data_IF_149217160380
#
_entry.id   IF_149217160380
#
_cell.length_a   1.000
_cell.length_b   1.000
_cell.length_c   1.000
_cell.angle_alpha   90.00
_cell.angle_beta   90.00
_cell.angle_gamma   90.00
#
_symmetry.space_group_name_H-M   'P 1'
#
loop_
_entity.id
_entity.type
_entity.pdbx_description
1 polymer ?
#
# COMPACT_ATOMS: atom_id res chain seq x y z
N UNK A 1 8.00 15.98 -15.32
CA UNK A 1 8.15 15.29 -14.41
C UNK A 1 7.00 14.92 -13.60
N UNK A 2 6.16 15.88 -13.43
CA UNK A 2 4.47 16.39 -12.60
C UNK A 2 3.91 15.08 -13.11
N UNK A 3 3.67 14.82 -14.62
CA UNK A 3 2.62 13.54 -14.69
C UNK A 3 3.17 12.18 -14.49
N UNK A 4 4.35 11.75 -14.35
CA UNK A 4 4.71 10.56 -13.49
C UNK A 4 4.45 9.95 -12.50
N UNK A 5 4.41 11.70 -11.84
CA UNK A 5 4.07 11.80 -9.79
C UNK A 5 2.67 11.57 -9.48
N UNK A 6 1.97 12.14 -10.60
CA UNK A 6 0.63 12.37 -10.70
C UNK A 6 0.07 10.84 -10.63
N UNK A 7 0.45 10.26 -11.78
CA UNK A 7 0.17 8.56 -11.97
C UNK A 7 0.56 7.85 -10.90
N UNK A 8 1.58 7.80 -10.36
CA UNK A 8 2.18 7.11 -8.86
C UNK A 8 1.25 7.69 -7.97
N UNK A 9 0.53 8.70 -7.81
CA UNK A 9 -0.51 8.39 -6.45
C UNK A 9 -1.42 8.00 -7.12
N UNK A 10 -2.46 8.57 -8.51
CA UNK A 10 -3.23 7.52 -8.64
C UNK A 10 -3.60 6.33 -8.86
N UNK A 11 -2.27 5.10 -8.80
CA UNK A 11 -1.80 4.47 -8.80
C UNK A 11 -1.77 3.67 -7.45
N UNK A 12 -0.88 4.18 -6.37
CA UNK A 12 -1.31 4.53 -4.72
C UNK A 12 -3.16 4.55 -4.43
N UNK A 13 -3.50 5.64 -4.68
CA UNK A 13 -4.95 5.22 -4.14
C UNK A 13 -5.98 3.95 -4.57
N UNK A 14 -5.68 3.76 -5.99
CA UNK A 14 -6.89 2.57 -6.51
C UNK A 14 -6.04 1.41 -5.47
N UNK A 15 -4.51 1.46 -5.54
CA UNK A 15 -4.33 0.48 -4.50
C UNK A 15 -4.78 0.10 -3.11
N UNK A 16 -4.90 1.16 -2.34
CA UNK A 16 -5.71 1.20 -1.06
C UNK A 16 -7.07 1.25 -0.99
N UNK A 17 -8.16 1.68 -2.19
CA UNK A 17 -9.27 1.19 -2.64
C UNK A 17 -9.19 -0.05 -2.39
N UNK A 18 -8.72 -1.42 -3.31
CA UNK A 18 -8.47 -2.58 -3.61
C UNK A 18 -8.22 -3.65 -2.18
N UNK A 19 -7.44 -2.90 -1.13
CA UNK A 19 -7.27 -3.66 0.13
C UNK A 19 -8.30 -3.17 0.89
N UNK A 20 -8.91 -2.01 0.98
CA UNK A 20 -10.09 -1.65 1.98
C UNK A 20 -10.96 -2.90 1.72
N UNK A 21 -11.17 -2.91 0.06
CA UNK A 21 -12.37 -4.03 0.07
C UNK A 21 -11.82 -5.50 -0.07
N UNK A 22 -11.13 -5.85 0.11
CA UNK A 22 -9.77 -7.02 0.50
C UNK A 22 -10.93 -7.35 1.81
N UNK A 23 -9.76 -6.17 3.24
CA UNK A 23 -10.08 -6.04 4.33
C UNK A 23 -11.69 -6.59 4.62
N UNK A 24 -12.69 -5.68 3.82
CA UNK A 24 -14.19 -6.16 3.93
C UNK A 24 -14.00 -7.35 3.43
N UNK A 25 -13.84 -8.14 2.89
CA UNK A 25 -14.33 -9.72 2.46
C UNK A 25 -14.10 -10.43 3.74
N UNK A 26 -12.52 -9.99 4.03
CA UNK A 26 -11.76 -11.12 5.03
C UNK A 26 -12.76 -10.36 6.32
N UNK A 27 -13.36 -9.49 6.60
CA UNK A 27 -13.78 -9.29 8.26
C UNK A 27 -15.28 -9.05 7.45
N UNK A 28 -16.20 -9.31 7.49
CA UNK A 28 -17.63 -8.71 7.04
C UNK A 28 -18.28 -8.62 8.13
N UNK A 29 -18.05 -8.68 9.40
CA UNK A 29 -18.86 -8.23 10.28
C UNK A 29 -17.99 -7.18 11.46
N UNK A 30 -17.13 -6.89 10.51
CA UNK A 30 -16.41 -5.48 11.46
C UNK A 30 -16.51 -4.04 10.81
N UNK A 31 -16.89 -3.11 11.81
CA UNK A 31 -17.19 -1.82 11.49
C UNK A 31 -16.75 -1.25 10.77
N UNK A 32 -16.66 -0.42 9.95
CA UNK A 32 -15.99 0.76 8.72
C UNK A 32 -14.58 1.05 9.99
N UNK A 33 -14.86 1.36 10.69
CA UNK A 33 -14.13 2.15 11.78
C UNK A 33 -12.31 1.15 12.11
N UNK A 34 -12.95 -0.06 12.00
CA UNK A 34 -11.86 -1.60 12.62
C UNK A 34 -11.25 -1.46 11.17
N UNK A 35 -11.72 -1.51 9.97
CA UNK A 35 -11.44 -1.85 8.73
C UNK A 35 -10.55 -1.01 8.40
N UNK A 36 -10.84 0.52 8.07
CA UNK A 36 -9.54 1.52 8.22
C UNK A 36 -8.26 1.54 8.91
N UNK A 37 -8.38 1.26 10.43
CA UNK A 37 -7.52 1.08 11.42
C UNK A 37 -6.68 0.06 10.88
N UNK A 38 -7.08 -1.55 10.07
CA UNK A 38 -7.06 -2.44 9.69
C UNK A 38 -5.59 -1.81 8.57
N UNK A 39 -6.45 -1.28 8.03
CA UNK A 39 -5.65 -0.42 6.68
C UNK A 39 -4.77 0.60 6.46
N UNK A 40 -4.85 1.36 7.84
CA UNK A 40 -4.00 2.02 8.19
C UNK A 40 -2.62 1.27 8.52
N UNK A 41 -2.58 0.04 9.49
CA UNK A 41 -1.81 -0.70 9.82
C UNK A 41 -1.11 -1.57 8.28
N UNK A 42 -1.53 -1.63 8.17
CA UNK A 42 -1.38 -2.85 6.54
C UNK A 42 -0.29 -1.55 5.73
N UNK A 43 -0.57 -0.67 5.60
CA UNK A 43 -0.14 0.64 4.95
C UNK A 43 1.44 0.90 5.63
N UNK A 44 1.26 0.57 6.82
CA UNK A 44 2.68 0.82 7.96
C UNK A 44 3.05 -0.63 7.82
N UNK A 45 2.73 -2.02 8.38
CA UNK A 45 3.78 -2.93 7.80
C UNK A 45 3.93 -3.60 7.06
N UNK A 46 2.79 -3.41 5.96
CA UNK A 46 3.10 -3.56 4.28
C UNK A 46 3.63 -5.19 4.49
N UNK A 47 2.98 -6.39 5.32
CA UNK A 47 3.41 -8.05 5.33
C UNK A 47 3.41 -8.38 4.04
N UNK A 48 4.80 -9.24 3.66
CA UNK A 48 4.80 -9.73 2.48
C UNK A 48 5.94 -8.57 1.46
N UNK A 49 5.87 -7.60 1.77
CA UNK A 49 6.44 -6.65 1.13
C UNK A 49 7.26 -5.63 1.96
N UNK A 50 8.35 -6.31 2.89
CA UNK A 50 9.06 -5.60 3.65
C UNK A 50 10.05 -4.39 3.22
N UNK A 51 10.63 -5.22 2.24
CA UNK A 51 11.64 -4.34 1.57
C UNK A 51 11.20 -3.92 0.48
N UNK A 52 9.95 -3.80 0.28
CA UNK A 52 9.04 -3.17 -0.94
C UNK A 52 8.65 -4.41 -1.66
N UNK A 53 8.10 -3.80 -3.21
CA UNK A 53 7.90 -4.88 -4.38
C UNK A 53 8.88 -4.86 -5.29
N UNK A 54 9.83 -4.38 -5.15
CA UNK A 54 10.48 -4.59 -6.56
C UNK A 54 11.88 -5.72 -6.54
N UNK A 55 11.26 -6.35 -7.62
CA UNK A 55 12.25 -7.78 -7.87
C UNK A 55 13.18 -7.36 -7.77
N UNK A 56 14.34 -7.68 -7.13
CA UNK A 56 15.52 -7.77 -7.38
C UNK A 56 16.46 -6.90 -6.02
N UNK A 57 17.68 -6.92 -5.93
CA UNK A 57 18.24 -6.45 -5.05
C UNK A 57 18.37 -4.57 -4.64
N UNK A 58 18.01 -3.92 -3.68
CA UNK A 58 17.97 -3.05 -3.44
C UNK A 58 18.91 -2.15 -4.40
N UNK A 59 19.11 -1.20 -5.12
CA UNK A 59 20.03 -0.57 -5.87
C UNK A 59 20.35 0.29 -4.69
N UNK A 60 22.31 0.34 -4.58
CA UNK A 60 23.08 1.37 -3.82
C UNK A 60 22.37 2.61 -4.20
N UNK A 61 22.47 3.11 -2.58
CA UNK A 61 22.30 4.82 -3.05
C UNK A 61 23.74 5.10 -3.99
N UNK A 62 23.90 5.73 -4.47
CA UNK A 62 25.29 6.40 -5.13
C UNK A 62 25.34 7.62 -4.40
N UNK A 63 26.52 7.39 -3.53
CA UNK A 63 27.10 8.86 -3.22
C UNK A 63 27.42 9.66 -4.23
N UNK A 64 27.68 10.64 -4.95
CA UNK A 64 27.38 11.71 -5.35
C UNK A 64 28.64 12.12 -4.33
#
# INVERSE_FOLDING_TARGET
>A
MAQRLLIAFDLFDAGVDMMRQTLRRRFPDEPDAAIELRLERWLQDRPGAEHGDACGPLRPLSAE
#
